data_IF_991351731680
#
_entry.id   IF_991351731680
#
_cell.length_a   1.000
_cell.length_b   1.000
_cell.length_c   1.000
_cell.angle_alpha   90.00
_cell.angle_beta   90.00
_cell.angle_gamma   90.00
#
_symmetry.space_group_name_H-M   'P 1'
#
loop_
_entity.id
_entity.type
_entity.pdbx_description
1 polymer ?
#
# COMPACT_ATOMS: atom_id res chain seq x y z
N UNK A 1 1.85 -27.83 13.39
CA UNK A 1 1.79 -27.33 11.94
C UNK A 1 0.40 -27.98 12.02
N UNK A 2 0.31 -29.18 12.06
CA UNK A 2 -0.78 -29.77 11.58
C UNK A 2 -2.36 -28.95 12.05
N UNK A 3 -2.15 -28.80 13.75
CA UNK A 3 -3.69 -27.93 14.43
C UNK A 3 -4.20 -26.66 13.45
N UNK A 4 -2.59 -25.89 13.21
CA UNK A 4 -2.60 -24.55 12.17
C UNK A 4 -3.32 -24.74 10.71
N UNK A 5 -2.60 -25.62 9.75
CA UNK A 5 -3.04 -26.00 8.89
C UNK A 5 -5.05 -26.82 8.85
N UNK A 6 -5.08 -27.20 9.89
CA UNK A 6 -6.78 -28.10 10.17
C UNK A 6 -7.77 -26.92 9.95
N UNK A 7 -7.06 -25.93 11.15
CA UNK A 7 -8.17 -24.33 11.10
C UNK A 7 -7.86 -23.51 9.92
N UNK A 8 -6.99 -23.15 8.90
CA UNK A 8 -6.99 -22.94 7.71
C UNK A 8 -7.52 -23.44 6.54
N UNK A 9 -7.83 -24.69 6.36
CA UNK A 9 -8.99 -25.49 5.85
C UNK A 9 -10.16 -25.55 5.75
N UNK A 10 -10.45 -25.33 7.43
CA UNK A 10 -11.85 -24.10 7.34
C UNK A 10 -11.93 -23.50 6.52
N UNK A 11 -11.51 -22.44 6.14
CA UNK A 11 -11.29 -21.04 5.61
C UNK A 11 -10.77 -20.73 4.40
N UNK A 12 -10.38 -21.92 3.39
CA UNK A 12 -9.85 -21.32 2.58
C UNK A 12 -8.80 -22.86 2.01
N UNK A 13 -9.42 -22.63 0.64
CA UNK A 13 -8.72 -23.78 -0.25
C UNK A 13 -7.42 -23.80 -0.59
N UNK A 14 -6.67 -22.47 -0.18
CA UNK A 14 -5.02 -22.17 -0.77
C UNK A 14 -4.08 -23.61 -0.30
N UNK A 15 -4.53 -24.09 0.77
CA UNK A 15 -3.66 -25.47 0.82
C UNK A 15 -4.49 -26.90 0.73
N UNK A 16 -5.78 -26.80 0.28
CA UNK A 16 -5.91 -28.41 -0.15
C UNK A 16 -5.36 -29.47 -0.26
N UNK A 17 -4.30 -29.50 -1.18
CA UNK A 17 -3.58 -30.50 -1.49
C UNK A 17 -2.32 -30.37 -0.71
N UNK A 18 -1.77 -29.74 0.26
CA UNK A 18 -0.78 -29.25 1.04
C UNK A 18 -0.35 -30.56 2.10
N UNK A 19 0.70 -31.28 2.23
CA UNK A 19 1.08 -31.92 3.36
C UNK A 19 1.13 -30.86 4.37
N UNK A 20 1.04 -30.46 5.76
CA UNK A 20 1.86 -30.23 7.26
C UNK A 20 3.06 -29.49 6.61
N UNK A 21 3.71 -30.35 6.05
CA UNK A 21 5.65 -30.30 5.29
C UNK A 21 5.86 -28.97 4.53
N UNK A 22 4.78 -28.90 3.36
CA UNK A 22 4.84 -28.11 2.53
C UNK A 22 4.39 -26.97 3.45
N UNK A 23 2.90 -26.90 3.73
CA UNK A 23 2.34 -25.97 4.76
C UNK A 23 3.48 -25.41 5.56
N UNK A 24 4.10 -25.97 5.99
CA UNK A 24 5.19 -25.48 7.16
C UNK A 24 6.71 -24.39 6.45
N UNK A 25 7.02 -25.22 5.36
CA UNK A 25 7.78 -24.79 4.09
C UNK A 25 6.94 -23.18 3.87
N UNK A 26 5.83 -22.91 3.26
CA UNK A 26 4.99 -22.23 3.14
C UNK A 26 5.40 -21.12 3.83
N UNK A 27 5.03 -21.15 5.40
CA UNK A 27 4.72 -20.15 6.48
C UNK A 27 6.28 -19.82 6.81
N UNK A 28 6.81 -20.22 6.66
CA UNK A 28 8.47 -20.24 6.63
C UNK A 28 8.82 -19.04 5.76
N UNK A 29 8.63 -19.47 4.09
CA UNK A 29 8.55 -18.63 2.87
C UNK A 29 7.99 -17.40 3.15
N UNK A 30 7.12 -17.14 3.90
CA UNK A 30 6.13 -16.17 4.30
C UNK A 30 6.66 -15.17 5.12
N UNK A 31 7.40 -15.78 5.79
CA UNK A 31 8.54 -15.34 7.17
C UNK A 31 6.67 -14.83 8.43
N UNK A 32 5.67 -15.43 8.09
CA UNK A 32 5.08 -15.38 9.47
C UNK A 32 5.33 -15.36 10.65
N UNK A 33 4.89 -14.50 11.81
CA UNK A 33 5.24 -14.37 12.89
C UNK A 33 4.64 -15.05 14.01
N UNK A 34 4.04 -16.00 13.59
CA UNK A 34 3.48 -17.21 14.81
C UNK A 34 5.25 -18.22 14.81
N UNK A 35 6.35 -18.38 13.65
CA UNK A 35 6.99 -18.55 13.19
C UNK A 35 8.35 -18.54 14.44
N UNK A 36 8.11 -16.88 15.04
CA UNK A 36 9.33 -16.74 15.69
C UNK A 36 9.26 -16.93 17.27
N UNK A 37 7.50 -17.34 17.60
CA UNK A 37 6.90 -17.18 19.15
C UNK A 37 8.09 -18.12 19.62
N UNK A 38 8.81 -18.12 21.01
CA UNK A 38 9.55 -19.14 21.63
C UNK A 38 8.89 -20.23 21.96
N UNK A 39 9.52 -21.24 21.73
CA UNK A 39 10.04 -22.89 21.56
C UNK A 39 9.57 -23.36 22.62
N UNK A 40 8.67 -23.80 23.35
CA UNK A 40 8.64 -24.79 25.00
C UNK A 40 8.79 -26.26 24.61
N UNK A 41 9.61 -27.01 25.08
CA UNK A 41 9.73 -28.30 25.11
C UNK A 41 9.00 -29.49 26.26
N UNK A 42 8.07 -30.01 25.78
CA UNK A 42 7.54 -31.07 26.26
C UNK A 42 7.74 -32.24 26.59
N UNK A 43 8.32 -33.09 27.32
CA UNK A 43 8.47 -34.25 27.29
C UNK A 43 7.20 -35.07 27.39
N UNK A 44 6.74 -35.91 26.38
CA UNK A 44 5.50 -36.94 27.05
C UNK A 44 6.15 -38.38 27.61
N UNK A 45 5.39 -38.93 28.41
CA UNK A 45 5.49 -40.22 28.87
C UNK A 45 6.31 -41.04 28.34
N UNK A 46 5.98 -41.34 26.65
CA UNK A 46 5.94 -42.17 25.90
C UNK A 46 7.53 -41.60 24.64
N UNK A 47 8.70 -41.14 26.14
CA UNK A 47 9.83 -40.76 25.08
C UNK A 47 9.79 -39.69 23.81
N UNK A 48 9.21 -39.27 23.54
CA UNK A 48 8.96 -38.25 21.87
C UNK A 48 8.80 -36.90 22.76
N UNK A 49 10.19 -36.08 22.46
CA UNK A 49 9.80 -34.57 22.76
C UNK A 49 9.59 -34.09 21.85
N UNK A 50 8.28 -33.27 22.38
CA UNK A 50 7.20 -32.37 21.76
C UNK A 50 7.73 -31.15 21.82
N UNK A 51 7.87 -30.10 20.30
CA UNK A 51 8.02 -28.85 20.45
C UNK A 51 6.68 -28.20 20.27
N UNK A 52 6.40 -27.84 21.60
CA UNK A 52 5.08 -26.35 21.28
C UNK A 52 5.53 -24.95 21.36
N UNK A 53 4.53 -24.44 20.61
CA UNK A 53 4.61 -22.90 20.66
C UNK A 53 3.46 -22.12 21.31
N UNK A 54 3.32 -21.25 22.63
CA UNK A 54 2.01 -20.64 22.52
C UNK A 54 1.53 -19.63 21.70
N UNK A 55 0.47 -19.45 21.71
CA UNK A 55 -0.05 -18.70 20.57
C UNK A 55 -1.58 -18.17 20.55
N UNK A 56 -1.50 -16.54 20.52
CA UNK A 56 -3.25 -16.63 20.79
C UNK A 56 -3.79 -16.44 19.40
N UNK A 57 -4.72 -17.34 19.40
CA UNK A 57 -5.95 -17.69 19.32
C UNK A 57 -6.78 -16.96 18.78
N UNK A 58 -7.91 -16.13 18.08
CA UNK A 58 -8.87 -15.69 17.52
C UNK A 58 -9.48 -16.25 18.36
N UNK A 59 -11.03 -15.83 19.33
CA UNK A 59 -12.11 -16.65 19.55
C UNK A 59 -12.98 -17.09 18.20
N UNK A 60 -13.70 -17.92 17.65
CA UNK A 60 -14.31 -18.76 16.79
C UNK A 60 -15.63 -17.59 16.78
N UNK A 61 -16.11 -16.77 17.82
CA UNK A 61 -17.11 -15.49 17.55
C UNK A 61 -16.90 -14.41 16.78
N UNK A 62 -15.45 -14.37 16.55
CA UNK A 62 -14.66 -13.12 15.63
C UNK A 62 -14.02 -13.53 14.51
N UNK A 63 -14.16 -14.70 14.17
CA UNK A 63 -13.39 -15.48 13.01
C UNK A 63 -14.50 -14.71 11.98
N UNK A 64 -15.82 -14.94 11.72
CA UNK A 64 -16.50 -14.63 10.82
C UNK A 64 -16.52 -13.51 10.43
N UNK A 65 -16.29 -12.58 11.51
CA UNK A 65 -16.27 -10.92 11.14
C UNK A 65 -15.11 -10.45 10.58
N UNK A 66 -13.82 -11.22 11.14
CA UNK A 66 -12.22 -10.54 10.51
C UNK A 66 -12.57 -11.58 8.80
N UNK A 67 -12.97 -12.52 8.64
CA UNK A 67 -12.84 -12.97 7.41
C UNK A 67 -13.80 -12.22 6.09
N UNK A 68 -14.99 -11.73 6.64
CA UNK A 68 -15.59 -10.25 5.90
C UNK A 68 -15.19 -9.32 5.77
N UNK A 69 -14.11 -8.73 6.67
CA UNK A 69 -13.06 -7.81 6.58
C UNK A 69 -12.29 -7.86 5.70
N UNK A 70 -11.48 -8.74 5.50
CA UNK A 70 -10.26 -9.35 4.90
C UNK A 70 -11.19 -9.04 3.21
N UNK A 71 -12.31 -10.31 2.95
CA UNK A 71 -13.29 -10.36 1.86
C UNK A 71 -13.73 -8.83 1.12
N UNK A 72 -14.12 -8.31 1.85
CA UNK A 72 -15.17 -7.36 1.56
C UNK A 72 -14.10 -5.68 1.63
N UNK A 73 -13.16 -5.60 2.15
CA UNK A 73 -12.09 -4.39 1.90
C UNK A 73 -11.99 -4.02 1.40
N UNK A 74 -11.81 -4.33 -0.47
CA UNK A 74 -11.06 -3.73 -1.41
C UNK A 74 -12.29 -3.64 -2.24
N UNK A 75 -13.45 -4.16 -2.21
CA UNK A 75 -14.96 -3.74 -2.76
C UNK A 75 -15.31 -3.07 -1.76
N UNK A 76 -15.56 -2.67 -0.41
CA UNK A 76 -16.12 -1.46 0.10
C UNK A 76 -14.86 -0.35 -0.16
N UNK A 77 -13.42 -0.73 0.10
CA UNK A 77 -12.49 0.41 -0.76
C UNK A 77 -13.17 1.39 -1.91
N UNK A 78 -13.22 0.15 -3.22
CA UNK A 78 -13.32 0.61 -4.48
C UNK A 78 -14.97 1.42 -4.53
N UNK A 79 -15.88 0.54 -4.16
CA UNK A 79 -17.01 1.35 -3.75
C UNK A 79 -17.01 3.15 -3.32
N UNK A 80 -16.47 3.08 -2.11
CA UNK A 80 -15.73 4.09 -1.56
C UNK A 80 -14.97 5.27 -2.92
N UNK A 81 -14.26 4.72 -3.86
CA UNK A 81 -13.98 5.59 -4.69
C UNK A 81 -15.17 5.76 -5.76
N UNK A 82 -15.56 4.91 -6.17
CA UNK A 82 -16.78 4.99 -7.11
C UNK A 82 -18.09 6.27 -6.82
N UNK A 83 -18.25 6.18 -5.20
CA UNK A 83 -19.18 7.10 -4.40
C UNK A 83 -18.34 8.89 -4.62
N UNK A 84 -17.05 8.82 -4.64
CA UNK A 84 -16.21 10.02 -4.76
C UNK A 84 -16.42 10.26 -6.14
N UNK A 85 -16.31 9.47 -7.33
CA UNK A 85 -16.67 10.38 -8.41
C UNK A 85 -17.84 10.48 -8.48
N UNK A 86 -18.72 9.71 -8.30
CA UNK A 86 -20.50 10.38 -8.65
C UNK A 86 -20.60 11.97 -7.88
N UNK A 87 -20.08 12.18 -7.14
CA UNK A 87 -19.64 13.63 -6.22
C UNK A 87 -18.76 14.67 -7.27
N UNK A 88 -18.55 13.81 -8.30
CA UNK A 88 -17.80 14.63 -9.26
C UNK A 88 -16.12 15.08 -8.98
N UNK A 89 -15.68 13.96 -8.00
CA UNK A 89 -13.99 14.26 -7.43
C UNK A 89 -13.47 13.00 -8.68
N UNK A 90 -12.11 14.02 -9.23
CA UNK A 90 -11.32 13.41 -10.11
C UNK A 90 -10.26 12.54 -9.41
N UNK A 91 -10.37 11.76 -9.30
CA UNK A 91 -9.07 10.17 -8.65
C UNK A 91 -7.74 10.15 -9.83
N UNK A 92 -7.18 11.02 -8.54
CA UNK A 92 -5.42 10.99 -9.74
C UNK A 92 -4.74 10.35 -8.51
N UNK A 93 -3.87 8.94 -9.81
CA UNK A 93 -2.74 8.16 -9.06
C UNK A 93 -1.95 9.27 -9.00
N UNK A 94 -1.05 8.79 -8.26
CA UNK A 94 0.77 9.13 -8.32
C UNK A 94 1.75 8.39 -7.66
N UNK A 95 2.61 7.80 -8.11
CA UNK A 95 3.68 7.40 -8.35
C UNK A 95 5.20 7.68 -8.13
N UNK A 96 6.04 7.27 -7.71
CA UNK A 96 7.16 7.77 -7.12
C UNK A 96 8.33 6.35 -6.97
N UNK A 97 9.22 6.52 -7.75
CA UNK A 97 10.55 5.58 -7.87
C UNK A 97 12.05 6.58 -6.89
N UNK A 98 12.55 5.99 -6.26
CA UNK A 98 13.43 6.58 -5.51
C UNK A 98 14.60 6.56 -6.25
N UNK A 99 15.97 7.77 -6.18
CA UNK A 99 17.01 7.90 -6.99
C UNK A 99 17.81 6.74 -6.47
N UNK A 100 17.59 5.39 -6.61
CA UNK A 100 18.76 4.07 -7.00
C UNK A 100 19.41 3.76 -8.14
N UNK A 101 20.68 2.94 -7.87
CA UNK A 101 21.06 2.36 -8.88
C UNK A 101 20.22 1.18 -9.16
N UNK A 102 19.27 0.85 -10.01
CA UNK A 102 18.80 0.13 -10.66
C UNK A 102 18.77 0.11 -12.19
N UNK A 103 18.88 -1.27 -12.44
CA UNK A 103 18.41 -1.17 -14.13
C UNK A 103 17.38 -0.69 -14.42
N UNK A 104 17.64 -0.07 -15.53
CA UNK A 104 16.42 0.57 -16.45
C UNK A 104 15.01 -0.24 -16.67
N UNK A 105 15.82 -1.73 -17.06
CA UNK A 105 14.46 -2.17 -16.94
C UNK A 105 13.79 -3.17 -15.80
N UNK A 106 14.40 -3.01 -14.81
CA UNK A 106 14.04 -3.44 -13.39
C UNK A 106 13.09 -1.90 -12.89
N UNK A 107 13.66 -0.98 -13.22
CA UNK A 107 12.70 0.74 -12.96
C UNK A 107 11.76 0.46 -13.78
N UNK A 108 11.41 0.37 -14.85
CA UNK A 108 10.39 0.30 -16.09
C UNK A 108 9.41 -0.67 -15.03
N UNK A 109 9.96 -2.10 -14.75
CA UNK A 109 8.66 -3.41 -14.94
C UNK A 109 8.46 -2.54 -13.16
N UNK A 110 9.11 -2.09 -12.34
CA UNK A 110 8.38 -1.86 -10.68
C UNK A 110 7.64 -0.57 -11.23
N UNK A 111 8.07 0.48 -11.46
CA UNK A 111 6.84 1.48 -11.88
C UNK A 111 5.76 0.94 -12.48
N UNK A 112 5.88 0.25 -13.67
CA UNK A 112 4.35 -0.45 -14.37
C UNK A 112 3.59 -1.31 -13.15
N UNK A 113 4.08 -2.04 -12.26
CA UNK A 113 3.60 -2.52 -11.06
C UNK A 113 2.72 -1.51 -10.23
N UNK A 114 3.42 -0.34 -10.26
CA UNK A 114 3.15 0.30 -9.16
C UNK A 114 1.53 1.39 -9.72
N UNK A 115 1.41 1.52 -10.95
CA UNK A 115 0.67 2.27 -12.26
C UNK A 115 -0.34 1.36 -12.19
N UNK A 116 -0.14 -0.02 -12.53
CA UNK A 116 -1.45 -1.12 -12.66
C UNK A 116 -1.95 -1.26 -11.47
N UNK A 117 -1.19 -1.24 -10.29
CA UNK A 117 -1.67 -1.25 -8.68
C UNK A 117 -3.38 0.19 -8.76
N UNK A 118 -2.91 1.20 -8.94
CA UNK A 118 -3.65 2.61 -8.90
C UNK A 118 -5.04 2.31 -10.02
N UNK A 119 -4.83 1.66 -10.79
CA UNK A 119 -6.15 1.44 -11.91
C UNK A 119 -6.53 0.36 -11.26
N UNK A 120 -6.14 -0.84 -11.04
CA UNK A 120 -6.65 -1.97 -10.54
C UNK A 120 -7.07 -2.10 -8.88
N UNK A 121 -6.94 -0.91 -8.06
CA UNK A 121 -7.18 -1.21 -6.56
C UNK A 121 -7.53 0.08 -6.48
N UNK A 122 -7.14 1.16 -6.72
CA UNK A 122 -7.74 2.34 -6.40
C UNK A 122 -8.76 3.19 -7.61
N UNK A 123 -9.16 2.71 -8.93
CA UNK A 123 -9.41 2.76 -10.04
C UNK A 123 -9.40 4.46 -10.54
N UNK A 124 -8.17 4.45 -10.44
CA UNK A 124 -7.72 5.86 -11.09
C UNK A 124 -7.90 6.60 -11.96
N UNK A 125 -8.80 7.77 -12.80
CA UNK A 125 -9.07 8.04 -13.77
C UNK A 125 -7.50 8.56 -14.50
N UNK A 126 -6.58 9.25 -13.89
CA UNK A 126 -5.33 9.68 -14.00
C UNK A 126 -4.11 8.92 -13.50
N UNK A 127 -2.80 8.73 -14.13
CA UNK A 127 -1.58 8.09 -13.06
C UNK A 127 -0.26 9.24 -13.78
N UNK A 128 0.15 9.69 -12.77
CA UNK A 128 1.41 10.50 -13.34
C UNK A 128 2.60 10.11 -12.62
N UNK A 129 3.54 10.00 -12.96
CA UNK A 129 4.85 9.42 -12.31
C UNK A 129 6.38 10.32 -12.29
N UNK A 130 7.07 9.99 -11.04
CA UNK A 130 8.11 10.49 -11.26
C UNK A 130 9.01 9.64 -11.12
N UNK A 131 9.56 9.42 -12.55
CA UNK A 131 10.34 8.06 -12.56
C UNK A 131 12.01 7.99 -11.75
N UNK A 132 12.26 8.89 -11.33
CA UNK A 132 13.62 9.18 -10.38
C UNK A 132 14.04 10.50 -9.49
N UNK A 133 12.75 10.02 -8.19
CA UNK A 133 12.94 11.56 -7.60
C UNK A 133 13.36 11.21 -5.89
N UNK A 134 13.91 12.10 -4.47
CA UNK A 134 13.81 11.92 -3.86
C UNK A 134 12.37 12.23 -2.81
N UNK A 135 12.09 11.16 -1.85
CA UNK A 135 10.55 11.55 -0.89
C UNK A 135 10.70 12.60 -0.70
N UNK A 136 12.10 13.54 -0.19
CA UNK A 136 12.19 14.48 0.51
C UNK A 136 12.41 15.41 -0.95
N UNK A 137 12.46 15.47 -2.26
CA UNK A 137 12.76 16.64 -3.11
C UNK A 137 11.33 17.52 -3.27
N UNK A 138 11.31 18.66 -3.14
CA UNK A 138 9.84 19.59 -3.24
C UNK A 138 9.13 19.25 -4.32
N UNK A 139 8.09 18.54 -4.02
CA UNK A 139 6.98 17.99 -5.02
C UNK A 139 6.82 19.29 -5.96
N UNK A 140 6.75 20.39 -6.22
CA UNK A 140 6.70 21.51 -6.93
C UNK A 140 8.22 21.44 -7.88
N UNK A 141 9.17 21.04 -7.71
CA UNK A 141 10.54 20.97 -8.44
C UNK A 141 10.68 19.54 -8.81
N UNK A 142 10.16 18.39 -8.46
CA UNK A 142 9.92 17.50 -9.20
C UNK A 142 9.88 17.08 -10.85
N UNK A 143 10.70 16.20 -11.51
CA UNK A 143 10.29 16.55 -12.96
C UNK A 143 10.45 17.55 -13.75
N UNK A 144 11.09 18.80 -13.17
CA UNK A 144 11.38 19.88 -14.21
C UNK A 144 11.78 19.51 -15.53
N UNK A 145 13.29 18.57 -15.50
CA UNK A 145 13.84 17.97 -16.17
C UNK A 145 13.16 16.52 -16.80
N UNK A 146 12.12 16.24 -18.26
CA UNK A 146 11.67 15.24 -18.50
C UNK A 146 12.45 13.71 -18.56
N UNK A 147 11.97 12.63 -18.11
CA UNK A 147 12.54 11.49 -18.21
C UNK A 147 11.74 10.50 -19.43
N UNK A 148 13.00 10.05 -20.32
CA UNK A 148 12.26 9.21 -21.64
C UNK A 148 12.00 8.20 -20.92
N UNK A 149 11.98 7.23 -20.04
CA UNK A 149 11.48 6.19 -19.49
C UNK A 149 9.84 6.69 -19.21
N UNK A 150 9.23 6.93 -19.05
CA UNK A 150 7.96 7.91 -18.76
C UNK A 150 7.73 6.97 -20.18
N UNK A 151 8.02 7.32 -21.34
CA UNK A 151 7.57 6.97 -22.65
C UNK A 151 7.24 5.52 -22.53
N UNK A 152 8.20 4.49 -21.89
CA UNK A 152 8.00 3.31 -22.08
C UNK A 152 6.75 2.64 -21.15
N UNK A 153 6.23 3.64 -20.39
CA UNK A 153 5.18 3.17 -19.35
C UNK A 153 4.00 3.09 -20.40
N UNK A 154 2.95 2.15 -19.63
CA UNK A 154 1.17 2.12 -20.33
C UNK A 154 0.48 2.64 -19.17
N UNK A 155 -0.66 3.24 -19.81
CA UNK A 155 -1.83 4.17 -18.69
C UNK A 155 -1.34 4.71 -17.81
N UNK A 156 -0.19 5.85 -18.24
CA UNK A 156 -0.02 7.05 -17.59
C UNK A 156 0.42 8.23 -18.16
N UNK A 157 -0.24 9.05 -17.62
CA UNK A 157 -0.90 10.53 -18.22
C UNK A 157 0.17 11.54 -18.24
N UNK A 158 1.51 11.82 -17.67
CA UNK A 158 2.58 12.47 -17.68
C UNK A 158 3.43 12.08 -16.43
N UNK A 159 3.84 13.56 -15.85
CA UNK A 159 5.27 13.80 -14.75
C UNK A 159 4.14 14.31 -13.61
N UNK A 160 5.33 14.85 -12.83
CA UNK A 160 4.41 15.49 -11.87
C UNK A 160 4.48 17.39 -11.97
N UNK A 161 4.79 17.80 -12.86
CA UNK A 161 5.19 18.47 -13.60
C UNK A 161 3.37 18.61 -14.45
N UNK A 162 2.99 17.48 -15.49
CA UNK A 162 2.01 17.65 -16.11
C UNK A 162 0.84 16.67 -15.03
N UNK A 163 0.87 16.65 -13.98
CA UNK A 163 -0.39 16.69 -12.44
C UNK A 163 -0.14 18.04 -12.00
N UNK A 164 0.79 18.89 -11.98
CA UNK A 164 0.79 20.24 -11.56
C UNK A 164 -0.47 21.49 -12.35
N UNK A 165 -0.30 21.09 -13.99
CA UNK A 165 -1.28 21.37 -14.58
C UNK A 165 -2.23 21.18 -14.87
N UNK A 166 -2.49 19.97 -14.09
CA UNK A 166 -3.69 19.36 -14.29
C UNK A 166 -4.63 20.01 -12.90
N UNK A 167 -3.85 20.06 -11.53
CA UNK A 167 -3.87 20.32 -10.35
C UNK A 167 -5.15 22.08 -10.23
N UNK A 168 -4.02 22.84 -11.18
CA UNK A 168 -4.61 24.53 -11.89
C UNK A 168 -5.81 24.38 -12.22
N UNK A 169 -6.49 23.57 -13.02
CA UNK A 169 -7.32 23.92 -14.47
C UNK A 169 -8.59 22.36 -13.63
N UNK A 170 -8.11 21.63 -12.43
CA UNK A 170 -9.71 20.58 -12.31
C UNK A 170 -10.13 20.88 -10.73
N UNK A 171 -11.53 21.72 -10.60
CA UNK A 171 -12.05 22.00 -9.57
C UNK A 171 -11.55 20.45 -7.92
N UNK A 172 -11.90 19.65 -8.02
CA UNK A 172 -12.07 18.94 -7.18
C UNK A 172 -11.56 17.28 -7.12
N UNK A 173 -9.83 17.05 -6.92
CA UNK A 173 -9.25 15.97 -7.33
C UNK A 173 -9.14 15.45 -5.79
N UNK A 174 -8.73 13.85 -5.84
CA UNK A 174 -8.69 13.19 -5.03
C UNK A 174 -7.09 12.49 -5.54
N UNK A 175 -5.97 12.47 -4.61
CA UNK A 175 -4.89 12.55 -4.84
C UNK A 175 -4.70 10.69 -4.21
N UNK A 176 -4.39 9.93 -5.01
CA UNK A 176 -3.71 8.45 -4.44
C UNK A 176 -2.85 7.64 -4.60
N UNK A 177 -1.88 7.87 -3.28
CA UNK A 177 -0.49 7.10 -3.44
C UNK A 177 -0.35 5.62 -3.13
N UNK A 178 1.01 4.83 -3.06
CA UNK A 178 0.52 3.75 -2.52
C UNK A 178 1.58 3.37 -1.07
N UNK A 179 1.77 4.41 -0.63
CA UNK A 179 2.53 4.53 0.95
C UNK A 179 3.12 6.26 1.14
N UNK A 180 2.89 6.89 2.24
CA UNK A 180 3.51 7.96 2.42
C UNK A 180 4.54 8.47 1.68
N UNK A 181 5.36 7.92 1.48
CA UNK A 181 6.96 7.84 1.10
C UNK A 181 6.91 7.96 -0.10
N UNK A 182 5.51 7.55 -0.49
CA UNK A 182 5.51 7.17 -2.12
C UNK A 182 5.16 8.85 -2.52
N UNK A 183 4.37 9.69 -1.70
CA UNK A 183 4.02 11.19 -2.04
C UNK A 183 5.19 11.82 -1.96
N UNK A 184 5.33 12.06 -0.71
CA UNK A 184 6.26 12.89 0.17
C UNK A 184 7.13 12.64 1.01
N UNK A 185 8.28 12.41 1.90
CA UNK A 185 8.68 12.84 3.36
C UNK A 185 8.27 13.82 4.16
N UNK A 186 8.50 15.17 3.52
CA UNK A 186 8.19 16.27 4.07
C UNK A 186 6.45 17.04 4.26
N UNK A 187 6.50 17.10 5.53
CA UNK A 187 5.47 17.61 6.10
C UNK A 187 4.88 18.70 5.42
N UNK A 188 6.07 19.99 5.95
CA UNK A 188 6.28 20.96 5.07
C UNK A 188 5.54 21.14 3.57
N UNK A 189 6.56 20.43 3.25
CA UNK A 189 6.20 20.52 1.60
C UNK A 189 4.56 19.42 1.08
N UNK A 190 3.87 18.92 1.82
CA UNK A 190 3.08 18.55 1.72
C UNK A 190 1.93 19.43 1.75
N UNK A 191 2.10 20.52 3.15
CA UNK A 191 1.22 21.39 3.69
C UNK A 191 1.34 22.14 2.69
N UNK A 192 2.45 23.08 1.96
CA UNK A 192 2.45 23.90 1.70
C UNK A 192 1.87 23.69 -0.02
N UNK A 193 2.17 22.45 -0.25
CA UNK A 193 2.16 22.10 -1.56
C UNK A 193 -0.02 21.66 -1.64
N UNK A 194 -0.37 21.30 -0.54
CA UNK A 194 -2.35 21.25 -0.88
C UNK A 194 -2.64 22.57 -0.48
N UNK A 195 -1.80 23.26 0.70
CA UNK A 195 -2.77 25.19 1.00
C UNK A 195 -2.40 25.84 -0.65
N UNK A 196 -1.28 25.76 -1.58
CA UNK A 196 -1.41 26.23 -3.02
C UNK A 196 -2.52 25.70 -3.61
N UNK A 197 -2.72 24.75 -3.84
CA UNK A 197 -3.30 23.90 -4.71
C UNK A 197 -5.10 23.40 -3.79
N UNK A 198 -5.70 24.44 -3.73
CA UNK A 198 -7.67 24.43 -3.31
C UNK A 198 -8.11 23.44 -3.93
N UNK A 199 -8.07 22.59 -5.48
CA UNK A 199 -8.81 21.63 -5.74
C UNK A 199 -7.96 20.34 -5.26
N UNK A 200 -6.95 19.89 -4.48
CA UNK A 200 -7.30 19.07 -4.15
C UNK A 200 -7.47 18.65 -2.37
N UNK A 201 -8.85 17.81 -2.29
CA UNK A 201 -9.44 17.89 -1.10
C UNK A 201 -9.63 16.74 -0.67
N UNK A 202 -8.76 15.45 -1.22
CA UNK A 202 -8.19 14.51 0.09
C UNK A 202 -6.82 13.94 -0.70
N UNK A 203 -6.32 13.33 0.03
CA UNK A 203 -5.30 12.19 -0.30
C UNK A 203 -5.48 11.12 0.43
N UNK A 204 -5.76 10.01 -0.54
CA UNK A 204 -5.21 8.75 -0.26
C UNK A 204 -4.22 8.13 -0.25
N UNK A 205 -3.45 7.32 1.01
CA UNK A 205 -2.46 6.17 0.93
C UNK A 205 -3.24 4.55 1.25
N UNK A 206 -3.11 4.52 0.09
CA UNK A 206 -3.24 2.75 -0.29
C UNK A 206 -2.30 1.64 0.35
N UNK A 207 -2.10 1.93 1.33
CA UNK A 207 -0.90 0.80 1.89
C UNK A 207 -1.54 -0.80 2.45
N UNK A 208 -2.59 -0.87 1.53
CA UNK A 208 -3.52 -2.51 1.70
C UNK A 208 -2.50 -4.14 1.27
N UNK A 209 -1.36 -3.42 0.29
CA UNK A 209 -0.77 -4.83 0.28
C UNK A 209 0.82 -4.87 0.97
N UNK A 210 0.79 -3.61 2.32
CA UNK A 210 1.77 -3.89 3.26
C UNK A 210 1.24 -3.73 4.80
N UNK A 211 -0.02 -3.02 4.92
CA UNK A 211 -0.82 -3.18 6.18
C UNK A 211 -2.34 -3.74 6.24
N UNK A 212 -2.90 -3.73 5.26
CA UNK A 212 -4.06 -4.00 4.96
C UNK A 212 -4.88 -2.82 5.36
N UNK A 213 -4.77 -1.29 5.28
CA UNK A 213 -5.39 -0.36 5.96
C UNK A 213 -4.72 0.46 4.67
N UNK A 214 -5.93 1.57 4.41
CA UNK A 214 -6.38 2.27 4.40
C UNK A 214 -6.13 3.78 4.01
N UNK A 215 -5.39 4.92 4.45
CA UNK A 215 -5.51 5.74 4.75
C UNK A 215 -6.03 7.23 3.91
N UNK A 216 -7.33 7.84 4.27
CA UNK A 216 -7.80 8.99 3.51
C UNK A 216 -7.79 10.10 4.85
N UNK A 217 -7.14 10.97 3.90
CA UNK A 217 -7.17 12.20 4.89
C UNK A 217 -7.35 13.21 4.16
N UNK A 218 -8.35 13.88 4.39
CA UNK A 218 -8.76 15.52 3.92
C UNK A 218 -7.78 16.47 4.20
N UNK A 219 -8.26 17.34 2.80
CA UNK A 219 -7.72 18.67 3.30
C UNK A 219 -7.70 19.57 4.58
N UNK A 220 -8.53 19.77 4.94
CA UNK A 220 -8.64 20.42 6.57
C UNK A 220 -7.59 19.62 7.36
N UNK A 221 -7.71 18.27 7.45
CA UNK A 221 -6.67 17.71 8.57
C UNK A 221 -5.31 17.80 7.83
N UNK A 222 -5.12 17.73 6.75
CA UNK A 222 -3.89 18.68 6.16
C UNK A 222 -3.13 19.90 6.45
N UNK A 223 -4.50 20.85 7.05
CA UNK A 223 -4.01 22.18 6.83
C UNK A 223 -4.20 22.39 8.68
N UNK A 224 -5.25 21.89 9.22
CA UNK A 224 -4.65 21.81 10.31
C UNK A 224 -4.70 20.52 11.88
N UNK A 225 -4.34 19.62 11.27
CA UNK A 225 -4.07 18.26 12.23
C UNK A 225 -2.45 17.67 12.02
N UNK A 226 -1.89 18.29 13.32
CA UNK A 226 -0.20 18.06 13.00
C UNK A 226 -0.05 16.67 12.99
N UNK A 227 -1.41 15.47 13.48
CA UNK A 227 -0.55 14.32 13.54
C UNK A 227 -1.18 13.34 12.16
N UNK A 228 -2.06 14.08 11.69
CA UNK A 228 -2.07 13.44 10.50
C UNK A 228 -1.10 13.69 9.07
N UNK A 229 -0.35 15.15 9.40
CA UNK A 229 0.53 15.31 8.65
C UNK A 229 2.02 14.91 9.29
N UNK A 230 1.96 14.44 10.46
CA UNK A 230 3.38 13.45 10.65
C UNK A 230 3.16 12.18 10.59
N UNK A 231 2.12 11.38 10.12
CA UNK A 231 2.18 10.09 9.18
C UNK A 231 3.11 10.10 8.11
N UNK A 232 3.29 11.35 7.20
CA UNK A 232 4.10 11.50 6.19
C UNK A 232 5.70 11.58 6.42
N UNK A 233 6.23 12.08 7.81
CA UNK A 233 7.10 12.54 8.56
C UNK A 233 8.30 11.01 8.79
N UNK A 234 9.38 11.58 7.55
CA UNK A 234 10.54 10.22 7.59
C UNK A 234 10.15 8.75 7.09
N UNK A 235 11.40 8.36 7.27
CA UNK A 235 11.56 6.12 6.64
C UNK A 235 11.30 5.61 7.87
N UNK A 236 10.56 4.94 8.49
CA UNK A 236 10.61 3.90 9.52
C UNK A 236 10.55 2.84 8.95
N UNK A 237 10.58 2.84 7.37
CA UNK A 237 11.34 1.03 6.74
C UNK A 237 10.63 1.97 5.10
N UNK A 238 11.55 1.31 4.05
CA UNK A 238 11.45 1.34 2.81
C UNK A 238 10.42 -0.23 2.21
N UNK A 239 9.09 0.19 2.09
CA UNK A 239 8.36 -0.71 2.10
C UNK A 239 8.14 -0.83 0.11
N UNK A 240 8.37 -2.04 -0.77
CA UNK A 240 8.35 -1.88 -1.54
C UNK A 240 7.36 -1.75 -2.04
N UNK A 241 6.61 -0.75 -2.81
CA UNK A 241 5.42 -0.31 -3.50
C UNK A 241 5.20 -1.13 -4.47
N UNK A 242 5.89 -1.73 -5.36
CA UNK A 242 5.44 -3.18 -6.22
C UNK A 242 4.85 -4.29 -5.72
N UNK A 243 4.71 -4.39 -4.46
CA UNK A 243 4.32 -5.61 -3.94
C UNK A 243 2.87 -5.95 -4.00
#
# INVERSE_FOLDING_TARGET
>A
MNDILSKVWGYSNLFDESSPSSSNKWCNDKKLSFLKTEVKRRRSDASKRTSLRSLFVLKEEFIGDVIDDIINYLPKYQQYIEELKKEGCFIVGYVRKSKQEIDVDNRIRLLQLMVDRLHSRSLVDKVFVSVSCSSNDPLVQRDINPNDIIEKLKHVDGDMQDLLKLVTVSEKICLVTLDFAGLTTSSKDLKDFVENNNSIKRIIVDNLPHTNTINIVGRDEILANHEKLKMFEGRSKLNQRSK
#
